data_IF_625390200228
#
_entry.id   IF_625390200228
#
_cell.length_a   1.000
_cell.length_b   1.000
_cell.length_c   1.000
_cell.angle_alpha   90.00
_cell.angle_beta   90.00
_cell.angle_gamma   90.00
#
_symmetry.space_group_name_H-M   'P 1'
#
loop_
_entity.id
_entity.type
_entity.pdbx_description
1 polymer ?
#
# COMPACT_ATOMS: atom_id res chain seq x y z
N UNK A 1 -14.42 17.61 -3.45
CA UNK A 1 -13.46 16.09 -4.02
C UNK A 1 -14.44 15.21 -3.36
N UNK A 2 -14.65 14.49 -4.28
CA UNK A 2 -15.82 13.29 -3.62
C UNK A 2 -14.93 11.76 -3.87
N UNK A 3 -14.06 11.24 -2.68
CA UNK A 3 -12.84 10.74 -2.00
C UNK A 3 -14.00 9.49 -1.46
N UNK A 4 -13.30 8.39 -2.81
CA UNK A 4 -14.00 6.80 -1.77
C UNK A 4 -13.04 6.02 -2.02
N UNK A 5 -12.72 5.09 -1.02
CA UNK A 5 -11.91 3.73 -1.02
C UNK A 5 -12.90 2.84 -1.45
N UNK A 6 -12.31 1.95 -2.14
CA UNK A 6 -12.95 0.63 -3.06
C UNK A 6 -12.22 -0.68 -2.90
N UNK A 7 -12.32 -1.36 -2.59
CA UNK A 7 -11.81 -2.55 -3.09
C UNK A 7 -11.97 -2.86 -4.35
N UNK A 8 -11.11 -3.34 -5.42
CA UNK A 8 -10.76 -3.36 -6.25
C UNK A 8 -11.12 -5.02 -7.05
N UNK A 9 -12.33 -5.36 -7.88
CA UNK A 9 -12.88 -6.92 -7.58
C UNK A 9 -13.05 -7.58 -8.69
N UNK A 10 -12.64 -6.20 -9.82
CA UNK A 10 -13.04 -6.89 -11.38
C UNK A 10 -11.62 -6.34 -12.21
N UNK A 11 -11.25 -7.43 -12.75
CA UNK A 11 -9.69 -7.14 -13.60
C UNK A 11 -10.10 -6.62 -14.95
N UNK A 12 -10.32 -5.23 -14.85
CA UNK A 12 -10.95 -4.02 -15.68
C UNK A 12 -9.42 -3.75 -16.25
N UNK A 13 -8.93 -3.38 -17.38
CA UNK A 13 -7.77 -3.12 -18.09
C UNK A 13 -7.41 -1.66 -18.48
N UNK A 14 -8.85 -0.65 -18.43
CA UNK A 14 -8.05 0.56 -18.04
C UNK A 14 -7.98 0.99 -16.43
N UNK A 15 -8.09 0.03 -15.62
CA UNK A 15 -8.23 0.21 -13.66
C UNK A 15 -6.34 -0.18 -14.18
N UNK A 16 -6.43 -1.67 -14.18
CA UNK A 16 -4.72 -2.16 -14.14
C UNK A 16 -4.28 -1.18 -14.41
N UNK A 17 -4.65 -0.50 -16.09
CA UNK A 17 -3.41 0.02 -16.85
C UNK A 17 -3.41 1.86 -15.95
N UNK A 18 -4.41 2.68 -15.50
CA UNK A 18 -4.35 3.50 -14.42
C UNK A 18 -3.12 3.67 -13.06
N UNK A 19 -3.57 2.13 -12.81
CA UNK A 19 -2.67 1.85 -11.35
C UNK A 19 -1.21 1.42 -11.26
N UNK A 20 -0.64 0.89 -12.56
CA UNK A 20 0.34 0.64 -13.10
C UNK A 20 0.95 1.96 -13.52
N UNK A 21 -0.10 2.99 -13.88
CA UNK A 21 0.63 4.01 -14.44
C UNK A 21 1.06 5.29 -13.27
N UNK A 22 0.02 5.15 -12.15
CA UNK A 22 0.60 5.98 -10.97
C UNK A 22 1.97 5.14 -9.98
N UNK A 23 1.91 3.64 -9.99
CA UNK A 23 2.77 3.37 -9.76
C UNK A 23 4.34 3.46 -10.34
N UNK A 24 4.18 3.91 -11.63
CA UNK A 24 5.55 3.84 -12.56
C UNK A 24 6.27 5.62 -11.52
N UNK A 25 4.57 6.65 -11.56
CA UNK A 25 5.03 7.93 -11.69
C UNK A 25 5.87 8.04 -9.85
N UNK A 26 5.14 6.57 -9.21
CA UNK A 26 5.83 7.11 -8.00
C UNK A 26 6.96 6.68 -7.88
N UNK A 27 7.26 5.84 -8.21
CA UNK A 27 8.77 4.37 -8.20
C UNK A 27 9.23 4.13 -9.10
N UNK A 28 9.35 4.41 -10.38
CA UNK A 28 9.77 4.07 -11.57
C UNK A 28 9.59 2.39 -11.81
N UNK A 29 11.14 2.07 -12.58
CA UNK A 29 10.94 0.92 -12.47
C UNK A 29 10.75 -0.05 -11.55
N UNK A 30 11.17 0.25 -10.24
CA UNK A 30 10.64 -0.03 -8.67
C UNK A 30 8.80 -0.75 -8.60
N UNK A 31 8.38 -0.23 -9.10
CA UNK A 31 7.03 0.39 -9.36
C UNK A 31 6.67 -1.19 -9.64
N UNK A 32 4.93 -1.53 -8.74
CA UNK A 32 4.49 -2.71 -9.32
C UNK A 32 4.26 -2.89 -11.37
N UNK A 33 4.31 -3.68 -11.78
CA UNK A 33 3.39 -4.06 -12.64
C UNK A 33 2.49 -4.76 -13.21
N UNK A 34 2.25 -5.02 -14.49
CA UNK A 34 0.78 -5.74 -14.52
C UNK A 34 1.34 -7.22 -14.19
N UNK A 35 2.41 -7.81 -14.22
CA UNK A 35 2.49 -9.08 -13.93
C UNK A 35 2.11 -9.34 -12.31
N UNK A 36 2.13 -8.28 -11.16
CA UNK A 36 2.64 -8.10 -10.33
C UNK A 36 0.86 -7.87 -9.53
N UNK A 37 0.80 -6.79 -10.26
CA UNK A 37 -0.94 -6.91 -9.96
C UNK A 37 -2.32 -7.39 -10.27
N UNK A 38 -1.83 -8.48 -10.91
CA UNK A 38 -3.00 -9.21 -11.59
C UNK A 38 -2.77 -10.36 -10.82
N UNK A 39 -1.57 -10.77 -10.28
CA UNK A 39 -2.03 -11.89 -9.51
C UNK A 39 -2.41 -11.74 -7.34
N UNK A 40 -1.72 -10.49 -7.01
CA UNK A 40 -2.32 -9.40 -6.48
C UNK A 40 -3.80 -9.25 -6.20
N UNK A 41 -4.81 -8.39 -7.69
CA UNK A 41 -5.75 -8.62 -7.37
C UNK A 41 -6.57 -9.66 -7.37
N UNK A 42 -6.16 -11.06 -7.75
CA UNK A 42 -6.74 -12.35 -7.68
C UNK A 42 -6.69 -13.01 -6.32
N UNK A 43 -5.38 -13.13 -5.86
CA UNK A 43 -4.89 -13.91 -5.02
C UNK A 43 -4.76 -13.03 -3.17
N UNK A 44 -4.41 -11.49 -3.49
CA UNK A 44 -4.74 -10.52 -2.43
C UNK A 44 -5.53 -9.43 -2.20
N UNK A 45 -5.19 -8.54 -2.04
CA UNK A 45 -6.63 -7.36 -1.63
C UNK A 45 -5.66 -6.11 -2.69
N UNK A 46 -6.29 -5.88 -3.36
CA UNK A 46 -6.17 -4.07 -4.09
C UNK A 46 -7.19 -3.12 -4.04
N UNK A 47 -7.34 -2.26 -3.42
CA UNK A 47 -7.53 -1.03 -2.96
C UNK A 47 -7.35 0.22 -3.93
N UNK A 48 -8.44 0.73 -4.39
CA UNK A 48 -7.94 2.57 -5.35
C UNK A 48 -8.81 3.16 -4.68
N UNK A 49 -8.00 4.10 -4.92
CA UNK A 49 -8.89 5.51 -3.73
C UNK A 49 -9.23 6.64 -5.41
N UNK A 50 -10.31 6.79 -5.30
CA UNK A 50 -10.93 7.45 -6.35
C UNK A 50 -11.61 9.16 -6.43
N UNK A 51 -11.79 9.76 -6.75
CA UNK A 51 -12.23 11.21 -6.34
C UNK A 51 -12.87 11.02 -8.12
N UNK A 52 -14.18 10.74 -7.94
CA UNK A 52 -15.57 10.72 -8.53
C UNK A 52 -14.89 9.53 -9.36
N UNK A 53 -15.04 9.54 -10.62
CA UNK A 53 -14.75 8.75 -11.37
C UNK A 53 -13.47 8.34 -11.81
N UNK A 54 -12.20 9.68 -11.34
CA UNK A 54 -10.84 9.25 -11.37
C UNK A 54 -10.66 8.42 -10.24
N UNK A 55 -9.34 7.16 -11.00
CA UNK A 55 -8.50 6.71 -9.82
C UNK A 55 -7.25 7.79 -9.97
N UNK A 56 -7.44 8.03 -8.60
CA UNK A 56 -5.89 8.84 -7.86
C UNK A 56 -5.16 7.60 -6.93
N UNK A 57 -5.35 6.68 -6.48
CA UNK A 57 -4.45 6.38 -5.89
C UNK A 57 -4.79 4.19 -5.80
N UNK A 58 -3.46 3.58 -5.65
CA UNK A 58 -3.52 2.81 -5.77
C UNK A 58 -3.17 1.69 -4.02
N UNK A 59 -3.61 0.72 -3.59
CA UNK A 59 -2.81 0.10 -2.83
C UNK A 59 -3.10 -1.51 -2.69
N UNK A 60 -1.69 -2.42 -2.38
CA UNK A 60 -1.87 -3.72 -3.02
C UNK A 60 -1.90 -4.16 -1.54
N UNK A 61 -1.79 -5.50 -0.97
CA UNK A 61 -1.63 -6.02 0.08
C UNK A 61 -1.57 -7.61 -0.17
N UNK A 62 -0.80 -8.12 0.23
CA UNK A 62 -0.89 -10.05 0.45
C UNK A 62 -1.13 -10.67 2.22
N UNK A 63 -1.67 -11.59 1.94
CA UNK A 63 -1.90 -12.21 2.95
C UNK A 63 -0.25 -12.84 3.49
N UNK A 64 -0.02 -13.13 4.81
CA UNK A 64 0.62 -14.06 5.16
C UNK A 64 0.55 -15.49 4.92
N UNK A 65 1.68 -16.06 4.87
CA UNK A 65 1.40 -17.37 4.79
C UNK A 65 1.70 -18.54 5.99
N UNK A 66 2.04 -17.73 6.47
CA UNK A 66 2.12 -18.50 7.88
C UNK A 66 1.23 -17.97 9.14
N UNK A 67 0.63 -16.37 8.78
CA UNK A 67 -0.50 -15.96 9.67
C UNK A 67 -1.20 -15.59 8.92
N UNK A 68 -2.43 -16.33 8.69
CA UNK A 68 -3.35 -15.46 8.08
C UNK A 68 -4.35 -14.48 8.39
N UNK A 69 -3.93 -13.99 9.47
CA UNK A 69 -4.56 -13.22 10.29
C UNK A 69 -3.66 -11.91 9.91
N UNK A 70 -2.61 -12.03 9.45
CA UNK A 70 -1.56 -10.98 9.18
C UNK A 70 -1.67 -10.46 7.70
N UNK A 71 -1.53 -9.11 7.15
CA UNK A 71 -1.25 -9.11 5.66
C UNK A 71 -0.29 -8.34 5.63
N UNK A 72 0.24 -8.28 4.41
CA UNK A 72 1.73 -7.73 4.35
C UNK A 72 0.93 -6.21 3.50
N UNK A 73 1.02 -4.58 3.45
CA UNK A 73 1.49 -3.66 2.63
C UNK A 73 2.16 -4.08 1.43
N UNK A 74 1.84 -4.48 0.44
CA UNK A 74 2.96 -4.93 -0.77
C UNK A 74 3.68 -3.29 -1.68
N UNK A 75 2.11 -2.58 -1.45
CA UNK A 75 2.86 -0.53 -1.92
C UNK A 75 1.48 -0.03 -2.44
N UNK A 76 1.70 1.04 -1.59
CA UNK A 76 0.68 2.33 -1.87
C UNK A 76 0.94 3.58 -2.65
N UNK A 77 0.42 4.30 -3.77
CA UNK A 77 0.49 5.42 -4.22
C UNK A 77 -0.24 6.27 -4.67
N UNK A 78 -0.17 7.46 -4.38
CA UNK A 78 -1.11 8.42 -4.83
C UNK A 78 -0.48 8.87 -6.29
N UNK A 79 -1.75 9.13 -7.41
CA UNK A 79 -1.34 10.39 -8.55
C UNK A 79 -0.46 11.26 -7.66
N UNK A 80 0.61 11.77 -8.48
CA UNK A 80 1.43 12.96 -8.33
C UNK A 80 0.79 14.56 -8.00
N UNK A 81 -0.16 14.79 -8.75
CA UNK A 81 -0.76 15.75 -8.74
C UNK A 81 -1.79 15.64 -7.07
N UNK A 82 -1.95 14.62 -6.41
CA UNK A 82 -2.99 14.30 -4.75
C UNK A 82 -2.06 13.62 -3.81
N UNK A 83 -0.81 14.62 -4.09
CA UNK A 83 -0.05 14.15 -2.78
C UNK A 83 -0.09 15.58 -2.01
N UNK A 84 0.25 15.10 -0.79
CA UNK A 84 0.67 16.56 0.33
C UNK A 84 -0.92 16.91 0.97
N UNK A 85 -2.03 16.43 0.39
CA UNK A 85 -3.31 16.98 1.07
C UNK A 85 -4.21 15.76 2.47
N UNK A 86 -3.09 15.18 3.09
CA UNK A 86 -3.56 13.87 3.99
C UNK A 86 -4.15 12.43 3.29
N UNK A 87 -4.47 12.47 2.02
CA UNK A 87 -5.06 11.90 0.83
C UNK A 87 -4.04 10.21 1.50
N UNK A 88 -3.62 10.11 1.61
CA UNK A 88 -2.15 9.01 1.66
C UNK A 88 -2.73 8.43 3.42
N UNK A 89 -2.72 9.02 4.28
CA UNK A 89 -2.45 8.46 5.51
C UNK A 89 -4.43 8.14 5.76
N UNK A 90 -5.36 8.67 4.96
CA UNK A 90 -6.94 8.45 5.04
C UNK A 90 -6.88 7.42 4.27
N UNK A 91 -6.40 7.12 3.28
CA UNK A 91 -6.76 6.02 2.24
C UNK A 91 -6.24 4.59 2.96
N UNK A 92 -5.15 4.85 3.44
CA UNK A 92 -4.26 3.44 4.16
C UNK A 92 -5.10 3.06 5.58
N UNK A 93 -5.94 4.35 5.94
CA UNK A 93 -6.78 4.09 7.56
C UNK A 93 -7.75 3.07 6.92
N UNK A 94 -8.41 3.77 5.89
CA UNK A 94 -9.89 3.33 5.26
C UNK A 94 -9.11 1.77 4.61
N UNK A 95 -8.37 1.29 4.19
CA UNK A 95 -7.55 0.41 3.67
C UNK A 95 -7.69 -0.92 4.93
N UNK A 96 -7.25 -0.62 5.73
CA UNK A 96 -7.07 -1.53 7.42
C UNK A 96 -8.50 -1.44 7.60
N UNK A 97 -9.58 -0.59 7.71
CA UNK A 97 -10.47 -0.94 8.25
C UNK A 97 -11.45 -1.98 7.78
N UNK A 98 -11.16 -2.07 6.46
CA UNK A 98 -11.52 -2.82 5.28
C UNK A 98 -11.23 -4.17 5.92
N UNK A 99 -10.06 -4.39 5.88
CA UNK A 99 -8.99 -5.08 5.99
C UNK A 99 -9.38 -6.36 7.20
N UNK A 100 -9.47 -5.38 8.45
CA UNK A 100 -9.95 -6.13 9.50
C UNK A 100 -11.19 -6.15 9.79
N UNK A 101 -12.53 -6.05 9.09
CA UNK A 101 -13.81 -6.33 8.73
C UNK A 101 -13.61 -7.98 8.00
N UNK A 102 -12.78 -8.50 7.46
CA UNK A 102 -12.48 -9.56 7.18
C UNK A 102 -11.28 -10.26 7.58
N UNK A 103 -11.31 -9.69 9.08
CA UNK A 103 -10.40 -10.77 9.92
C UNK A 103 -8.46 -10.52 10.29
N UNK A 104 -8.36 -9.97 9.55
CA UNK A 104 -7.16 -9.24 9.36
C UNK A 104 -6.78 -8.71 10.75
N UNK A 105 -6.01 -9.07 11.35
CA UNK A 105 -5.42 -8.50 13.09
C UNK A 105 -4.02 -7.28 13.16
N UNK A 106 -3.32 -7.38 12.18
CA UNK A 106 -2.06 -7.18 11.94
C UNK A 106 -1.77 -6.47 10.35
N UNK A 107 -1.76 -5.49 10.42
CA UNK A 107 -0.71 -5.23 9.32
C UNK A 107 0.64 -5.02 9.32
N UNK A 108 1.46 -5.43 8.46
CA UNK A 108 2.91 -5.19 8.49
C UNK A 108 3.43 -4.66 7.27
N UNK A 109 4.16 -3.35 6.96
CA UNK A 109 4.85 -2.97 6.26
C UNK A 109 6.64 -2.73 5.86
N UNK A 110 7.49 -2.61 5.17
CA UNK A 110 8.65 -2.18 5.14
C UNK A 110 8.93 -1.01 4.23
N UNK A 111 9.44 -0.03 5.28
CA UNK A 111 9.90 1.57 4.78
C UNK A 111 11.43 1.56 4.10
N UNK A 112 11.93 2.27 3.17
CA UNK A 112 13.19 2.07 2.83
C UNK A 112 13.86 3.52 4.50
N UNK A 113 15.01 2.58 4.97
CA UNK A 113 15.80 2.99 5.94
C UNK A 113 16.03 4.43 6.25
N UNK A 114 16.65 5.05 4.96
CA UNK A 114 16.66 6.54 4.65
C UNK A 114 15.36 7.50 4.56
N UNK A 115 14.56 6.81 4.37
CA UNK A 115 13.15 7.67 4.13
C UNK A 115 12.32 7.78 5.82
N UNK A 116 13.71 8.87 6.22
CA UNK A 116 12.75 8.91 7.92
C UNK A 116 11.72 9.62 8.21
N UNK A 117 10.87 10.57 6.81
CA UNK A 117 9.91 11.06 6.75
C UNK A 117 8.83 10.21 6.40
N UNK A 118 8.92 9.42 5.82
CA UNK A 118 7.81 8.15 5.64
C UNK A 118 7.56 7.20 7.25
N UNK A 119 9.03 7.11 7.86
CA UNK A 119 8.42 5.71 9.25
C UNK A 119 8.09 7.06 10.29
N UNK A 120 7.87 8.49 10.22
CA UNK A 120 7.47 9.22 11.14
C UNK A 120 5.49 9.34 10.85
N UNK A 121 5.06 9.26 9.73
CA UNK A 121 4.03 9.05 9.01
C UNK A 121 3.65 8.22 9.70
N UNK A 122 3.75 7.05 9.53
CA UNK A 122 3.52 5.76 9.93
C UNK A 122 2.99 5.38 11.01
N UNK A 123 4.37 5.89 11.77
CA UNK A 123 4.26 5.97 13.26
C UNK A 123 3.21 7.06 14.23
N UNK A 124 3.30 8.78 13.57
CA UNK A 124 2.68 9.17 14.50
C UNK A 124 1.13 9.13 13.67
N UNK A 125 1.09 9.54 12.32
CA UNK A 125 -0.17 9.53 12.15
C UNK A 125 -1.14 8.31 11.55
N UNK A 126 -0.09 7.27 11.66
CA UNK A 126 -1.30 5.69 11.74
C UNK A 126 -0.81 5.03 12.55
N UNK A 127 -0.40 5.02 13.47
CA UNK A 127 0.03 4.49 14.81
C UNK A 127 0.73 3.06 14.20
N UNK A 128 1.25 3.32 13.38
CA UNK A 128 2.64 1.91 13.49
C UNK A 128 3.73 1.64 14.19
N UNK A 129 4.27 0.54 14.67
CA UNK A 129 5.60 0.26 15.49
C UNK A 129 6.72 -0.14 14.79
N UNK A 130 8.09 0.43 15.07
CA UNK A 130 9.28 -0.29 14.52
C UNK A 130 9.37 -1.84 15.17
N UNK A 131 9.66 -2.65 14.57
CA UNK A 131 10.06 -3.80 15.26
C UNK A 131 11.61 -3.98 14.90
N UNK A 132 11.73 -4.07 13.66
CA UNK A 132 13.29 -4.24 12.92
C UNK A 132 14.11 -3.23 11.71
N UNK A 133 15.08 -3.43 11.83
CA UNK A 133 15.69 -3.38 10.41
C UNK A 133 16.22 -4.58 9.77
N UNK A 134 15.74 -4.94 8.67
CA UNK A 134 16.22 -5.34 7.52
C UNK A 134 17.32 -5.12 6.85
N UNK A 135 18.66 -5.35 6.99
CA UNK A 135 19.74 -4.86 6.25
C UNK A 135 19.96 -5.66 5.11
N UNK A 136 20.44 -5.23 3.81
CA UNK A 136 20.18 -5.66 2.56
C UNK A 136 19.12 -6.36 1.98
N UNK A 137 17.89 -6.01 2.27
CA UNK A 137 16.66 -6.71 2.04
C UNK A 137 16.31 -7.12 0.78
N UNK A 138 16.75 -5.96 -0.30
CA UNK A 138 16.48 -5.71 -1.29
C UNK A 138 18.09 -5.79 -2.25
N UNK A 139 18.77 -6.20 -1.42
CA UNK A 139 20.32 -5.95 -2.25
C UNK A 139 21.08 -5.32 -1.46
N UNK A 140 22.75 -5.57 -1.70
CA UNK A 140 23.35 -4.49 -1.08
C UNK A 140 23.42 -3.14 -0.71
N UNK A 141 22.95 -2.50 0.52
CA UNK A 141 22.63 -1.22 1.01
C UNK A 141 21.35 -0.76 0.82
N UNK A 142 20.49 -1.99 0.54
CA UNK A 142 19.23 -1.41 0.42
C UNK A 142 18.51 -1.82 1.73
N UNK A 143 18.16 -0.82 2.92
CA UNK A 143 17.85 -1.67 4.10
C UNK A 143 16.46 -1.06 4.13
N UNK A 144 15.69 -1.80 4.98
CA UNK A 144 14.66 -1.70 5.17
C UNK A 144 14.00 -1.71 6.62
N UNK A 145 13.27 -0.61 6.84
CA UNK A 145 12.40 -0.67 8.63
C UNK A 145 11.41 -1.68 8.22
N UNK A 146 10.67 -1.91 9.35
CA UNK A 146 9.94 -3.14 9.36
C UNK A 146 8.98 -2.81 10.02
N UNK A 147 7.91 -2.56 9.88
CA UNK A 147 6.49 -2.08 10.48
C UNK A 147 5.75 -2.45 10.81
N UNK A 148 4.55 -2.05 11.96
CA UNK A 148 3.65 -3.21 12.03
C UNK A 148 2.56 -2.56 13.09
N UNK A 149 1.32 -2.49 12.40
CA UNK A 149 0.31 -2.30 13.34
C UNK A 149 -0.41 -3.35 13.75
N UNK A 150 -1.21 -3.32 14.99
CA UNK A 150 -2.31 -4.04 15.14
C UNK A 150 -3.64 -3.03 15.28
N UNK A 151 -4.39 -4.27 14.52
CA UNK A 151 -6.00 -3.57 13.99
C UNK A 151 -6.98 -3.15 14.85
#
# INVERSE_FOLDING_TARGET
MDIVVEKVTVLNAAVMERMTEIEAQAFGEGGLNIWTLVPLLRHGRVFALRDGQNIIGGAQFMRDWEDNTRAYLVGIALDALCRGKGLGTRFLGECMDALKKEGIACVELTVDAANVAAVRVYREKLGFEVLETRKGEYGLGVDRVVMQKVL
#
